data_IF_523694634932
#
_entry.id   IF_523694634932
#
_cell.length_a   1.000
_cell.length_b   1.000
_cell.length_c   1.000
_cell.angle_alpha   90.00
_cell.angle_beta   90.00
_cell.angle_gamma   90.00
#
_symmetry.space_group_name_H-M   'P 1'
#
loop_
_entity.id
_entity.type
_entity.pdbx_description
1 polymer ?
#
# COMPACT_ATOMS: atom_id res chain seq x y z
N UNK A 1 44.36 15.74 -3.71
CA UNK A 1 42.92 15.44 -4.24
C UNK A 1 42.51 15.02 -2.52
N UNK A 2 41.41 15.46 -1.88
CA UNK A 2 41.43 14.66 -0.21
C UNK A 2 40.26 13.68 -0.78
N UNK A 3 41.01 11.95 -0.63
CA UNK A 3 39.93 11.30 -0.42
C UNK A 3 39.03 11.51 1.06
N UNK A 4 37.94 11.91 0.44
CA UNK A 4 36.60 11.80 1.37
C UNK A 4 36.40 10.29 1.41
N UNK A 5 36.54 9.95 2.74
CA UNK A 5 35.99 8.96 3.32
C UNK A 5 34.48 9.02 3.49
N UNK A 6 34.70 7.92 2.12
CA UNK A 6 32.80 7.08 1.94
C UNK A 6 32.64 6.79 3.54
N UNK A 7 32.58 6.40 4.14
CA UNK A 7 32.44 5.99 5.87
C UNK A 7 32.27 6.41 6.67
N UNK A 8 31.69 8.03 6.65
CA UNK A 8 30.91 8.56 7.94
C UNK A 8 29.66 7.66 8.66
N UNK A 9 29.82 7.96 9.97
CA UNK A 9 28.04 7.18 10.70
C UNK A 9 27.09 7.26 10.31
N UNK A 10 26.85 9.01 10.09
CA UNK A 10 25.91 9.58 9.34
C UNK A 10 25.39 8.93 7.75
N UNK A 11 26.67 8.89 6.74
CA UNK A 11 25.88 8.17 5.55
C UNK A 11 25.90 6.76 5.68
N UNK A 12 26.14 6.21 6.64
CA UNK A 12 25.39 4.84 6.79
C UNK A 12 23.83 5.05 7.38
N UNK A 13 23.67 5.50 8.51
CA UNK A 13 22.83 5.76 8.78
C UNK A 13 21.68 6.36 7.77
N UNK A 14 21.97 7.41 6.94
CA UNK A 14 20.91 7.96 5.44
C UNK A 14 20.57 6.60 4.58
N UNK A 15 21.52 5.42 4.49
CA UNK A 15 21.62 4.55 3.96
C UNK A 15 20.41 3.67 4.17
N UNK A 16 20.48 3.29 5.18
CA UNK A 16 19.70 2.56 6.09
C UNK A 16 18.17 2.89 6.40
N UNK A 17 18.57 3.96 6.37
CA UNK A 17 16.47 5.09 6.30
C UNK A 17 16.46 4.77 4.95
N UNK A 18 16.83 4.92 3.40
CA UNK A 18 16.53 4.85 2.28
C UNK A 18 16.27 3.44 2.02
N UNK A 19 16.93 2.69 2.57
CA UNK A 19 17.00 1.18 2.36
C UNK A 19 15.86 0.52 3.20
N UNK A 20 15.15 0.86 4.49
CA UNK A 20 13.60 1.02 4.60
C UNK A 20 12.92 1.20 4.33
N UNK A 21 12.65 2.44 3.80
CA UNK A 21 12.03 3.13 2.75
C UNK A 21 11.57 2.35 1.11
N UNK A 22 12.59 1.98 1.17
CA UNK A 22 12.50 0.67 -0.37
C UNK A 22 12.35 -0.25 -0.01
N UNK A 23 12.00 -0.61 1.38
CA UNK A 23 11.54 -1.90 1.63
C UNK A 23 10.29 -2.00 2.35
N UNK A 24 9.86 -1.13 2.33
CA UNK A 24 8.35 -0.72 2.86
C UNK A 24 7.78 -0.44 1.24
N UNK A 25 8.13 -0.10 0.18
CA UNK A 25 7.84 0.39 -1.53
C UNK A 25 7.53 -1.50 -1.94
N UNK A 26 8.77 -2.10 -1.59
CA UNK A 26 8.65 -3.48 -1.81
C UNK A 26 7.20 -4.15 -1.16
N UNK A 27 6.90 -3.73 -0.21
CA UNK A 27 5.88 -4.26 0.35
C UNK A 27 4.65 -3.96 0.41
N UNK A 28 4.50 -2.89 0.31
CA UNK A 28 3.10 -2.38 0.03
C UNK A 28 3.14 -2.30 -1.42
N UNK A 29 3.63 -2.55 -2.73
CA UNK A 29 3.61 -2.98 -3.81
C UNK A 29 3.12 -4.41 -4.19
N UNK A 30 3.87 -5.10 -3.16
CA UNK A 30 3.36 -6.65 -2.89
C UNK A 30 1.44 -6.78 -2.24
N UNK A 31 1.57 -5.83 -1.61
CA UNK A 31 0.16 -5.55 -0.89
C UNK A 31 -1.27 -5.23 -2.32
N UNK A 32 -0.68 -4.29 -3.34
CA UNK A 32 -1.25 -3.48 -3.55
C UNK A 32 -1.51 -4.17 -4.93
N UNK A 33 -0.78 -5.55 -5.46
CA UNK A 33 -0.86 -6.20 -6.72
C UNK A 33 -2.30 -7.41 -5.95
N UNK A 34 -1.72 -7.77 -4.88
CA UNK A 34 -2.76 -9.10 -4.35
C UNK A 34 -4.04 -8.24 -3.77
N UNK A 35 -4.14 -7.05 -3.26
CA UNK A 35 -5.09 -6.55 -3.05
C UNK A 35 -6.20 -6.55 -3.94
N UNK A 36 -5.79 -5.74 -5.38
CA UNK A 36 -6.26 -5.84 -6.51
C UNK A 36 -6.63 -6.89 -7.47
N UNK A 37 -5.73 -8.01 -7.43
CA UNK A 37 -6.26 -9.34 -7.86
C UNK A 37 -7.30 -10.71 -6.95
N UNK A 38 -7.37 -9.91 -5.66
CA UNK A 38 -8.50 -10.59 -4.45
C UNK A 38 -9.42 -9.93 -5.00
N UNK A 39 -9.88 -8.41 -4.92
CA UNK A 39 -10.64 -7.82 -5.27
C UNK A 39 -11.40 -8.25 -6.78
N UNK A 40 -10.64 -8.18 -7.55
CA UNK A 40 -11.36 -8.98 -9.19
C UNK A 40 -12.07 -9.89 -9.16
N UNK A 41 -11.15 -10.92 -8.13
CA UNK A 41 -11.68 -12.12 -8.09
C UNK A 41 -12.76 -12.68 -7.43
N UNK A 42 -12.90 -11.61 -6.31
CA UNK A 42 -14.22 -11.82 -5.38
C UNK A 42 -15.13 -11.30 -6.15
N UNK A 43 -14.98 -10.08 -7.15
CA UNK A 43 -15.60 -9.25 -7.75
C UNK A 43 -16.49 -10.73 -8.97
N UNK A 44 -15.33 -11.44 -9.62
CA UNK A 44 -15.95 -12.57 -10.31
C UNK A 44 -16.48 -13.47 -9.44
N UNK A 45 -16.39 -13.74 -8.33
CA UNK A 45 -17.05 -14.73 -7.98
C UNK A 45 -18.92 -14.48 -7.44
N UNK A 46 -18.73 -13.33 -7.09
CA UNK A 46 -19.84 -12.33 -6.56
C UNK A 46 -20.86 -12.24 -7.47
N UNK A 47 -20.47 -11.48 -8.69
CA UNK A 47 -21.09 -11.01 -9.91
C UNK A 47 -21.34 -11.98 -11.49
N UNK A 48 -20.47 -12.84 -11.32
CA UNK A 48 -20.16 -13.88 -12.72
C UNK A 48 -19.21 -13.37 -13.44
N UNK A 49 -19.17 -13.38 -14.57
CA UNK A 49 -18.31 -13.11 -15.93
C UNK A 49 -16.92 -12.37 -15.85
N UNK A 50 -15.87 -13.84 -15.39
CA UNK A 50 -14.57 -13.63 -14.60
C UNK A 50 -14.01 -12.25 -15.60
N UNK A 51 -14.08 -12.09 -17.01
CA UNK A 51 -13.15 -11.32 -17.95
C UNK A 51 -13.84 -9.65 -17.65
N UNK A 52 -15.31 -9.64 -17.73
CA UNK A 52 -15.78 -8.26 -17.45
C UNK A 52 -15.29 -7.83 -16.00
N UNK A 53 -15.42 -8.63 -15.33
CA UNK A 53 -15.23 -7.90 -13.75
C UNK A 53 -13.84 -7.73 -13.04
N UNK A 54 -12.77 -8.83 -14.02
CA UNK A 54 -11.24 -8.33 -13.87
C UNK A 54 -10.70 -6.70 -14.44
N UNK A 55 -11.70 -6.81 -16.16
CA UNK A 55 -11.16 -5.68 -16.55
C UNK A 55 -11.69 -4.22 -15.92
N UNK A 56 -13.14 -4.46 -15.53
CA UNK A 56 -13.78 -3.32 -14.50
C UNK A 56 -12.66 -2.83 -13.34
N UNK A 57 -12.61 -3.50 -12.43
CA UNK A 57 -11.85 -3.74 -11.07
C UNK A 57 -10.59 -3.32 -11.10
N UNK A 58 -9.77 -3.91 -12.13
CA UNK A 58 -8.57 -3.64 -12.82
C UNK A 58 -8.52 -1.80 -12.91
N UNK A 59 -9.57 -1.79 -13.90
CA UNK A 59 -9.73 0.10 -14.70
C UNK A 59 -10.13 0.47 -14.07
N UNK A 60 -10.50 0.61 -12.58
CA UNK A 60 -11.21 1.26 -11.62
C UNK A 60 -10.03 1.58 -10.74
N UNK A 61 -9.41 0.43 -10.09
CA UNK A 61 -8.50 1.09 -9.44
C UNK A 61 -6.89 1.97 -10.30
N UNK A 62 -6.66 1.53 -11.34
CA UNK A 62 -5.67 2.31 -11.70
C UNK A 62 -6.13 3.21 -12.32
N UNK A 63 -7.73 4.25 -12.74
CA UNK A 63 -7.90 5.07 -12.72
C UNK A 63 -7.70 6.11 -11.41
N UNK A 64 -8.14 5.41 -10.21
CA UNK A 64 -8.47 5.79 -8.95
C UNK A 64 -6.96 5.90 -8.41
N UNK A 65 -6.13 4.97 -8.82
CA UNK A 65 -4.05 5.12 -8.67
C UNK A 65 -3.93 6.49 -9.33
N UNK A 66 -4.33 6.69 -10.21
CA UNK A 66 -4.11 7.97 -11.44
C UNK A 66 -4.72 9.46 -10.36
N UNK A 67 -5.53 9.33 -9.96
CA UNK A 67 -6.28 10.00 -9.29
C UNK A 67 -5.75 10.34 -7.67
N UNK A 68 -5.38 9.32 -7.05
CA UNK A 68 -4.72 9.92 -5.86
C UNK A 68 -3.34 10.18 -6.08
N UNK A 69 -2.31 10.15 -7.17
CA UNK A 69 -1.53 10.50 -7.20
C UNK A 69 -1.25 11.74 -7.95
N UNK A 70 -2.24 12.13 -8.51
CA UNK A 70 -2.64 13.55 -8.50
C UNK A 70 -3.20 14.59 -7.42
N UNK A 71 -3.99 13.91 -6.62
CA UNK A 71 -4.30 14.30 -5.45
C UNK A 71 -3.37 14.70 -4.47
N UNK A 72 -1.75 13.95 -4.41
CA UNK A 72 -0.83 13.71 -3.41
C UNK A 72 0.31 15.03 -3.25
N UNK A 73 0.08 15.75 -4.89
CA UNK A 73 0.78 16.89 -4.93
C UNK A 73 -0.02 18.14 -4.34
N UNK A 74 -1.06 18.24 -3.75
CA UNK A 74 -1.57 19.10 -2.86
C UNK A 74 -0.86 18.88 -1.54
N UNK A 75 0.32 17.97 -1.12
CA UNK A 75 0.38 18.03 0.05
C UNK A 75 1.71 18.49 0.44
N UNK A 76 2.48 18.94 0.26
CA UNK A 76 3.87 19.32 1.03
C UNK A 76 4.29 19.29 2.33
N UNK A 77 3.48 18.93 3.24
CA UNK A 77 3.88 19.23 4.94
C UNK A 77 3.68 17.74 5.73
N UNK A 78 4.11 17.32 6.16
CA UNK A 78 4.03 16.02 7.44
C UNK A 78 4.06 14.53 6.38
N UNK A 79 5.08 14.75 5.57
CA UNK A 79 4.75 13.65 4.57
C UNK A 79 4.66 12.49 4.96
N UNK A 80 5.52 11.87 6.04
CA UNK A 80 5.88 10.67 6.54
C UNK A 80 4.34 10.31 7.37
N UNK A 81 3.93 11.14 8.21
CA UNK A 81 2.99 11.42 9.00
C UNK A 81 1.38 10.70 8.40
N UNK A 82 1.57 11.19 7.10
CA UNK A 82 0.32 11.36 5.73
C UNK A 82 0.57 9.59 5.16
N UNK A 83 2.08 9.47 5.06
CA UNK A 83 2.42 8.22 4.39
C UNK A 83 1.66 6.84 6.05
N UNK A 84 2.28 6.90 6.62
CA UNK A 84 1.25 6.59 8.33
C UNK A 84 0.31 6.04 8.10
N UNK A 85 -0.78 7.56 8.40
CA UNK A 85 -1.56 7.27 8.34
C UNK A 85 -2.37 6.73 6.96
N UNK A 86 -1.74 6.65 5.79
CA UNK A 86 -2.30 5.75 4.47
C UNK A 86 -2.67 4.55 4.53
N UNK A 87 -1.42 3.87 5.32
CA UNK A 87 -1.03 2.99 5.37
C UNK A 87 -2.02 2.10 6.62
N UNK A 88 -2.15 2.68 7.58
CA UNK A 88 -3.64 2.35 8.14
C UNK A 88 -4.80 2.03 8.32
N UNK A 89 -5.03 3.54 6.93
CA UNK A 89 -6.48 3.37 6.31
C UNK A 89 -6.29 2.16 5.24
N UNK A 90 -5.51 1.82 4.86
CA UNK A 90 -5.23 0.71 3.85
C UNK A 90 -5.55 -0.63 4.62
N UNK A 91 -4.36 -1.05 5.57
CA UNK A 91 -4.41 -2.39 6.50
C UNK A 91 -5.94 -2.49 7.02
N UNK A 92 -6.68 -1.41 7.31
CA UNK A 92 -8.24 -1.50 7.41
C UNK A 92 -8.69 -1.70 6.22
N UNK A 93 -9.12 -1.27 5.37
CA UNK A 93 -9.69 -1.65 4.10
C UNK A 93 -9.28 -2.54 3.22
N UNK A 94 -8.27 -3.36 3.40
CA UNK A 94 -8.23 -3.87 2.93
C UNK A 94 -8.50 -5.41 3.87
N UNK A 95 -8.07 -5.73 4.97
CA UNK A 95 -8.30 -6.16 5.59
C UNK A 95 -10.13 -6.58 5.62
N UNK A 96 -10.66 -6.07 6.05
CA UNK A 96 -12.10 -5.85 5.96
C UNK A 96 -12.88 -5.81 4.47
N UNK A 97 -11.98 -5.68 3.31
CA UNK A 97 -12.85 -5.31 2.01
C UNK A 97 -13.69 -6.67 1.66
N UNK A 98 -13.24 -8.03 1.92
CA UNK A 98 -13.63 -9.30 1.77
C UNK A 98 -14.78 -9.47 2.56
N UNK A 99 -15.35 -9.34 3.69
CA UNK A 99 -15.89 -9.32 4.96
C UNK A 99 -17.26 -8.35 4.46
N UNK A 100 -16.39 -7.29 4.10
CA UNK A 100 -18.35 -6.38 3.72
C UNK A 100 -18.64 -6.68 2.64
N UNK A 101 -17.78 -7.04 1.02
CA UNK A 101 -18.31 -7.18 -0.15
C UNK A 101 -19.38 -8.58 0.38
N UNK A 102 -18.82 -9.74 0.83
CA UNK A 102 -19.94 -10.97 1.32
C UNK A 102 -21.31 -10.23 2.23
N UNK A 103 -20.87 -9.37 3.46
CA UNK A 103 -21.72 -8.67 3.90
C UNK A 103 -23.43 -8.47 3.34
N UNK A 104 -22.32 -7.29 2.58
CA UNK A 104 -23.53 -6.47 1.09
C UNK A 104 -23.94 -7.67 0.26
N UNK A 105 -23.26 -8.83 -0.37
CA UNK A 105 -24.29 -9.47 -1.08
C UNK A 105 -25.16 -10.16 -0.48
N UNK A 106 -25.18 -10.26 0.46
CA UNK A 106 -26.47 -11.12 1.17
C UNK A 106 -27.53 -10.34 1.76
N UNK A 107 -27.46 -8.62 1.18
CA UNK A 107 -28.58 -7.75 1.72
C UNK A 107 -28.99 -6.99 0.75
N UNK A 108 -28.20 -6.66 -0.75
CA UNK A 108 -28.28 -6.05 -1.56
C UNK A 108 -28.31 -6.30 -2.76
N UNK A 109 -29.23 -6.17 -3.91
CA UNK A 109 -28.91 -6.95 -5.44
C UNK A 109 -27.69 -6.03 -6.10
N UNK A 110 -27.63 -4.78 -5.45
CA UNK A 110 -26.73 -3.38 -6.12
C UNK A 110 -25.55 -3.62 -5.48
N UNK A 111 -25.37 -5.11 -4.57
CA UNK A 111 -23.73 -5.30 -4.20
C UNK A 111 -22.50 -4.83 -5.13
N UNK A 112 -22.40 -4.88 -6.14
CA UNK A 112 -21.42 -4.74 -7.90
C UNK A 112 -20.82 -3.25 -7.62
N UNK A 113 -22.09 -2.49 -7.48
CA UNK A 113 -21.56 -1.04 -7.59
C UNK A 113 -20.34 -0.39 -5.65
N UNK A 114 -20.67 -1.90 -4.64
CA UNK A 114 -20.29 -1.20 -3.46
C UNK A 114 -18.81 -2.00 -3.59
N UNK A 115 -18.83 -2.92 -4.58
CA UNK A 115 -17.23 -3.83 -4.44
C UNK A 115 -15.90 -2.82 -5.55
N UNK A 116 -17.17 -2.34 -6.35
CA UNK A 116 -16.37 -1.45 -7.55
C UNK A 116 -16.08 -0.15 -6.64
N UNK A 117 -16.87 0.25 -5.67
CA UNK A 117 -16.56 1.47 -4.94
C UNK A 117 -15.00 1.46 -3.84
N UNK A 118 -15.24 0.19 -3.39
CA UNK A 118 -14.25 -0.48 -2.14
C UNK A 118 -13.02 -0.01 -3.37
N UNK A 119 -13.21 -0.96 -4.65
CA UNK A 119 -12.07 -1.04 -5.32
C UNK A 119 -11.40 0.18 -5.68
N UNK A 120 -12.44 1.35 -5.95
CA UNK A 120 -11.47 3.21 -6.44
C UNK A 120 -11.42 3.26 -4.67
N UNK A 121 -11.99 3.44 -3.49
CA UNK A 121 -10.97 3.73 -2.89
C UNK A 121 -9.66 3.11 -2.24
N UNK A 122 -9.39 1.91 -2.41
CA UNK A 122 -8.27 1.12 -1.95
C UNK A 122 -7.26 1.80 -3.21
N UNK A 123 -7.84 1.88 -4.44
CA UNK A 123 -7.16 1.96 -5.42
C UNK A 123 -6.55 3.58 -5.54
N UNK A 124 -7.56 4.77 -4.77
CA UNK A 124 -7.24 6.07 -4.93
C UNK A 124 -6.09 5.90 -3.87
N UNK A 125 -6.01 5.35 -2.43
CA UNK A 125 -5.04 5.13 -1.06
C UNK A 125 -4.25 4.54 -1.93
N UNK A 126 -3.95 3.61 -2.54
CA UNK A 126 -2.70 3.16 -3.07
C UNK A 126 -1.89 4.38 -3.97
N UNK A 127 -2.16 4.95 -4.67
CA UNK A 127 -2.00 5.56 -5.89
C UNK A 127 -1.45 7.14 -4.84
N UNK A 128 -2.10 7.70 -3.89
CA UNK A 128 -1.10 8.17 -2.86
C UNK A 128 0.27 8.08 -2.53
N UNK A 129 0.69 6.61 -2.03
CA UNK A 129 1.71 5.83 -1.45
C UNK A 129 3.20 6.21 -2.78
N UNK A 130 3.38 6.49 -3.91
CA UNK A 130 4.62 6.22 -4.59
C UNK A 130 5.30 7.59 -4.70
N UNK A 131 4.08 8.72 -5.04
CA UNK A 131 4.60 9.90 -4.90
C UNK A 131 5.17 10.52 -3.56
N UNK A 132 4.41 9.80 -2.45
CA UNK A 132 4.79 10.15 -1.00
C UNK A 132 6.26 9.78 -0.57
N UNK A 133 6.55 8.51 -0.88
CA UNK A 133 7.62 7.42 -0.63
C UNK A 133 8.61 7.98 -1.33
N UNK A 134 8.57 8.75 -2.44
CA UNK A 134 9.37 9.51 -3.51
C UNK A 134 9.82 10.74 -2.82
N UNK A 135 9.14 11.51 -1.91
CA UNK A 135 9.48 12.77 -1.62
C UNK A 135 10.27 13.08 -0.38
N UNK A 136 10.15 11.44 0.21
CA UNK A 136 10.50 11.10 1.40
C UNK A 136 11.89 10.78 1.49
N UNK A 137 11.73 9.97 0.51
CA UNK A 137 13.70 9.38 0.02
C UNK A 137 13.70 10.62 -0.58
N UNK A 138 13.64 11.57 -1.21
CA UNK A 138 14.85 12.08 -1.71
C UNK A 138 15.51 13.36 -0.86
N UNK A 139 15.42 13.35 0.47
CA UNK A 139 16.18 13.67 1.46
C UNK A 139 17.50 12.72 1.61
N UNK A 140 17.24 11.67 1.27
CA UNK A 140 18.09 10.56 1.48
C UNK A 140 19.35 10.29 -0.02
N UNK A 141 18.50 10.14 -1.00
CA UNK A 141 19.05 10.47 -2.44
C UNK A 141 18.79 11.25 -3.26
N UNK A 142 19.72 11.40 -4.51
CA UNK A 142 19.33 12.11 -5.74
C UNK A 142 18.04 12.00 -6.19
N UNK A 143 17.45 13.06 -6.69
CA UNK A 143 15.65 13.00 -7.62
C UNK A 143 15.75 11.61 -8.54
N UNK A 144 17.23 11.82 -9.23
CA UNK A 144 17.24 10.55 -10.64
C UNK A 144 17.17 9.32 -10.33
N UNK A 145 18.06 8.97 -8.98
CA UNK A 145 18.36 7.44 -8.74
C UNK A 145 17.49 7.09 -7.69
N UNK A 146 16.64 7.81 -6.96
CA UNK A 146 15.60 7.97 -6.22
C UNK A 146 13.77 7.25 -7.17
N UNK A 147 13.63 8.10 -8.10
CA UNK A 147 12.31 7.73 -8.72
C UNK A 147 13.15 6.24 -9.60
N UNK A 148 13.72 5.90 -9.76
CA UNK A 148 14.38 4.65 -10.57
C UNK A 148 14.55 3.43 -9.82
N UNK A 149 14.94 3.94 -8.13
CA UNK A 149 14.67 2.65 -7.11
C UNK A 149 13.48 2.62 -6.55
N UNK A 150 12.59 3.48 -6.04
CA UNK A 150 11.55 3.29 -5.66
C UNK A 150 10.51 2.69 -6.48
N UNK A 151 10.38 2.91 -7.75
CA UNK A 151 9.88 2.26 -9.63
C UNK A 151 10.12 0.75 -9.25
N UNK A 152 11.41 0.43 -9.09
CA UNK A 152 11.75 -0.86 -9.30
C UNK A 152 11.80 -1.88 -8.17
N UNK A 153 11.70 -1.43 -6.93
CA UNK A 153 11.07 -2.00 -5.76
C UNK A 153 9.81 -2.12 -5.76
N UNK A 154 8.70 -1.20 -6.16
CA UNK A 154 7.18 -1.41 -6.27
C UNK A 154 6.88 -2.48 -7.31
N UNK A 155 7.36 -2.44 -8.48
CA UNK A 155 7.62 -3.86 -9.36
C UNK A 155 8.07 -4.94 -9.14
N UNK A 156 8.99 -5.06 -8.31
CA UNK A 156 9.70 -6.41 -7.62
C UNK A 156 8.85 -6.68 -6.85
N UNK A 157 7.95 -6.27 -5.64
CA UNK A 157 6.99 -6.24 -5.15
C UNK A 157 5.82 -7.00 -5.77
N UNK A 158 5.06 -6.09 -6.91
CA UNK A 158 4.29 -6.33 -7.34
C UNK A 158 4.44 -7.63 -7.86
N UNK A 159 5.39 -8.14 -8.26
CA UNK A 159 5.40 -9.38 -9.18
C UNK A 159 5.71 -9.90 -8.14
N UNK A 160 6.18 -10.40 -7.22
CA UNK A 160 6.45 -11.63 -5.62
C UNK A 160 4.74 -11.45 -5.44
N UNK A 161 3.83 -10.39 -5.05
CA UNK A 161 2.47 -10.08 -4.66
C UNK A 161 1.79 -11.24 -5.77
N UNK A 162 2.25 -10.78 -7.11
CA UNK A 162 1.03 -11.87 -7.96
C UNK A 162 1.88 -13.19 -8.24
N UNK A 163 3.18 -13.24 -7.96
CA UNK A 163 2.76 -15.06 -7.60
C UNK A 163 2.42 -15.43 -6.65
N UNK A 164 2.64 -14.76 -5.00
CA UNK A 164 1.86 -15.30 -3.91
C UNK A 164 0.44 -15.55 -4.14
N UNK A 165 0.15 -14.00 -4.65
CA UNK A 165 -1.45 -14.45 -4.99
C UNK A 165 -1.82 -15.63 -5.64
N UNK A 166 -1.20 -16.13 -6.69
CA UNK A 166 -1.81 -17.05 -7.58
C UNK A 166 -1.44 -18.33 -7.06
N UNK A 167 -0.50 -18.48 -6.69
CA UNK A 167 0.54 -19.86 -6.22
C UNK A 167 0.53 -20.33 -4.24
N UNK A 168 0.28 -19.23 -3.45
CA UNK A 168 0.44 -19.40 -2.53
C UNK A 168 -1.38 -19.20 -1.54
N UNK A 169 -1.62 -17.78 -1.97
CA UNK A 169 -2.64 -16.91 -1.23
C UNK A 169 -3.85 -17.33 -1.61
N UNK A 170 -4.05 -17.49 -2.67
CA UNK A 170 -5.13 -17.99 -2.87
C UNK A 170 -5.50 -19.34 -3.09
N UNK A 171 -4.76 -20.43 -3.06
CA UNK A 171 -5.00 -21.72 -3.16
C UNK A 171 -5.20 -22.20 -1.53
N UNK A 172 -4.71 -21.47 -0.57
CA UNK A 172 -4.28 -22.02 0.82
C UNK A 172 -4.92 -21.35 1.67
N UNK A 173 -5.19 -19.83 1.44
CA UNK A 173 -5.63 -19.05 2.17
C UNK A 173 -7.49 -18.42 1.72
N UNK A 174 -7.50 -18.80 0.48
CA UNK A 174 -9.14 -18.00 0.07
C UNK A 174 -8.72 -16.83 -0.12
N UNK A 175 -10.18 -16.12 -0.43
CA UNK A 175 -10.51 -15.05 -0.80
C UNK A 175 -10.77 -14.93 0.81
N UNK A 176 -11.23 -15.02 1.60
CA UNK A 176 -11.38 -14.55 3.11
C UNK A 176 -10.03 -14.29 4.01
N UNK A 177 -9.12 -15.24 3.99
CA UNK A 177 -7.77 -14.79 5.00
C UNK A 177 -6.86 -13.75 4.43
N UNK A 178 -6.90 -14.08 2.70
CA UNK A 178 -5.73 -13.23 1.72
C UNK A 178 -6.11 -11.65 2.24
N UNK A 179 -6.99 -11.18 2.07
CA UNK A 179 -7.33 -9.93 2.62
C UNK A 179 -6.47 -9.86 4.13
N UNK A 180 -7.07 -10.04 4.99
CA UNK A 180 -6.62 -10.61 6.42
C UNK A 180 -5.03 -10.07 6.44
N UNK A 181 -4.21 -11.39 5.93
CA UNK A 181 -2.74 -11.42 5.61
C UNK A 181 -2.23 -10.16 5.09
N UNK A 182 -2.96 -9.42 3.87
CA UNK A 182 -2.83 -8.47 3.31
C UNK A 182 -2.55 -6.97 4.36
N UNK A 183 -3.65 -6.96 4.80
CA UNK A 183 -4.03 -5.79 5.73
C UNK A 183 -2.78 -5.76 6.86
N UNK A 184 -2.46 -6.86 7.27
CA UNK A 184 -1.26 -7.03 8.22
C UNK A 184 -0.25 -6.72 7.80
N UNK A 185 -0.01 -7.01 6.74
CA UNK A 185 1.56 -6.53 6.13
C UNK A 185 1.56 -5.15 6.34
N UNK A 186 0.18 -4.36 5.34
CA UNK A 186 0.39 -2.33 5.85
C UNK A 186 0.35 -2.12 7.10
N UNK A 187 0.04 -2.97 8.03
CA UNK A 187 0.03 -2.50 9.19
C UNK A 187 1.29 -2.65 10.18
N UNK A 188 2.25 -3.83 9.25
CA UNK A 188 3.20 -4.09 9.56
C UNK A 188 4.68 -2.71 8.76
N UNK A 189 4.13 -2.21 8.10
CA UNK A 189 4.56 -1.43 7.36
C UNK A 189 4.43 0.09 8.07
N UNK A 190 2.96 0.16 8.15
CA UNK A 190 2.90 1.31 9.27
C UNK A 190 3.77 1.36 10.18
N UNK A 191 4.01 -0.13 11.23
CA UNK A 191 4.75 0.09 12.76
C UNK A 191 5.68 0.51 12.09
N UNK A 192 6.44 0.19 11.09
CA UNK A 192 8.00 0.01 11.34
C UNK A 192 8.34 1.38 10.68
N UNK A 193 8.17 2.21 9.64
CA UNK A 193 7.77 3.40 9.82
C UNK A 193 8.09 4.16 11.09
N UNK A 194 6.89 3.86 11.87
CA UNK A 194 6.30 4.60 13.33
C UNK A 194 7.60 4.56 13.89
N UNK A 195 8.14 3.17 14.37
CA UNK A 195 9.26 3.04 15.43
C UNK A 195 10.22 3.61 14.54
N UNK A 196 11.05 3.86 13.12
CA UNK A 196 11.86 4.01 12.67
C UNK A 196 11.82 5.36 12.43
N UNK A 197 11.25 5.94 12.18
CA UNK A 197 11.31 7.60 12.26
C UNK A 197 10.11 8.13 13.00
N UNK A 198 9.69 7.90 14.19
CA UNK A 198 9.22 8.51 15.49
C UNK A 198 10.03 9.76 15.91
N UNK A 199 11.36 10.25 15.68
CA UNK A 199 11.75 11.46 16.03
C UNK A 199 11.34 12.56 14.80
N UNK A 200 10.93 12.21 13.85
CA UNK A 200 10.40 12.56 12.30
C UNK A 200 9.34 12.77 12.67
N UNK A 201 8.85 12.36 12.55
CA UNK A 201 7.07 12.59 12.67
C UNK A 201 6.82 13.88 13.69
N UNK A 202 5.82 14.42 12.78
CA UNK A 202 4.83 15.47 13.74
C UNK A 202 3.88 15.54 14.56
N UNK A 203 3.40 14.60 14.65
CA UNK A 203 2.44 14.02 15.59
C UNK A 203 1.58 12.53 15.81
N UNK A 204 3.22 11.81 16.44
CA UNK A 204 3.46 10.97 16.75
C UNK A 204 2.70 10.31 17.83
N UNK A 205 1.88 10.90 18.69
CA UNK A 205 1.24 10.77 19.22
C UNK A 205 -0.36 10.16 19.06
N UNK A 206 -0.90 10.75 18.30
CA UNK A 206 -2.10 10.72 17.16
C UNK A 206 -2.07 9.22 16.32
N UNK A 207 -1.09 9.22 15.98
CA UNK A 207 -0.53 7.98 14.99
C UNK A 207 -0.45 6.86 15.95
N UNK A 208 0.13 7.10 16.83
CA UNK A 208 0.14 6.16 18.40
C UNK A 208 -1.33 5.91 18.96
N UNK A 209 -2.20 6.45 19.00
CA UNK A 209 -3.66 6.05 19.01
C UNK A 209 -3.96 4.71 18.29
N UNK A 210 -3.97 5.67 16.82
CA UNK A 210 -4.80 4.60 15.36
C UNK A 210 -3.89 3.26 15.63
N UNK A 211 -3.00 3.37 16.03
CA UNK A 211 -2.15 2.06 15.58
C UNK A 211 -2.70 1.22 16.95
N UNK A 212 -3.15 1.58 17.94
CA UNK A 212 -3.56 0.90 18.84
C UNK A 212 -5.11 0.63 18.47
N UNK A 213 -5.50 1.48 18.63
CA UNK A 213 -7.18 1.46 17.51
C UNK A 213 -7.07 0.61 16.68
N UNK A 214 -6.24 0.02 16.15
CA UNK A 214 -6.43 -0.95 14.70
C UNK A 214 -5.87 -2.33 15.52
N UNK A 215 -4.80 -2.38 16.51
CA UNK A 215 -4.87 -3.92 16.83
C UNK A 215 -5.97 -4.23 18.02
N UNK A 216 -6.75 -3.11 18.29
CA UNK A 216 -7.80 -3.65 19.43
C UNK A 216 -9.11 -3.75 18.34
#
# INVERSE_FOLDING_TARGET
>A
MPTTSIDSPENSKLRRLSFILKACVFATGCAAIVTEYTLATLASYLLGDSILQWTIVISLMLFSMGLGSRYSRKHEAALLDRFVLIEFVLSFLCTFSAMFCFWISAYTVHFGLMVYGIACMIGFMTGLEIPLITRINQTYESLRQNISSVMEYDYYGGLLGGALFAFVLLPFCGLTYTPVIIGSLNLVVASLILWQFSDRLERPRILNIQFFVLIL
#
